data_IF_606668326220
#
_entry.id   IF_606668326220
#
_cell.length_a   1.000
_cell.length_b   1.000
_cell.length_c   1.000
_cell.angle_alpha   90.00
_cell.angle_beta   90.00
_cell.angle_gamma   90.00
#
_symmetry.space_group_name_H-M   'P 1'
#
loop_
_entity.id
_entity.type
_entity.pdbx_description
1 polymer ?
#
# COMPACT_ATOMS: atom_id res chain seq x y z
N UNK A 1 20.55 23.84 -20.94
CA UNK A 1 20.98 22.30 -20.60
C UNK A 1 20.78 22.20 -19.28
N UNK A 2 19.31 21.70 -19.03
CA UNK A 2 19.10 20.58 -17.46
C UNK A 2 19.83 19.49 -17.81
N UNK A 3 20.77 19.05 -16.75
CA UNK A 3 21.49 18.06 -16.90
C UNK A 3 20.31 16.59 -16.34
N UNK A 4 20.71 15.74 -17.14
CA UNK A 4 20.23 14.08 -17.23
C UNK A 4 19.52 13.67 -15.27
N UNK A 5 20.13 14.39 -14.27
CA UNK A 5 20.07 14.24 -12.91
C UNK A 5 19.01 14.46 -11.85
N UNK A 6 18.47 15.68 -13.05
CA UNK A 6 17.39 16.83 -11.91
C UNK A 6 15.93 16.20 -12.69
N UNK A 7 15.55 15.15 -12.69
CA UNK A 7 14.18 14.63 -12.76
C UNK A 7 13.55 14.04 -11.42
N UNK A 8 14.55 13.59 -10.54
CA UNK A 8 13.75 13.11 -9.28
C UNK A 8 14.77 13.56 -8.22
N UNK A 9 13.79 14.02 -7.39
CA UNK A 9 14.24 14.90 -6.04
C UNK A 9 14.20 13.45 -4.59
N UNK A 10 15.04 13.50 -4.24
CA UNK A 10 15.00 12.79 -2.77
C UNK A 10 15.69 13.28 -1.18
N UNK A 11 14.75 13.12 -0.31
CA UNK A 11 14.76 13.60 0.85
C UNK A 11 14.31 12.88 1.63
N UNK A 12 14.72 13.13 2.95
CA UNK A 12 14.28 12.73 4.11
C UNK A 12 13.35 13.64 4.62
N UNK A 13 12.00 12.56 5.14
CA UNK A 13 11.12 13.02 6.05
C UNK A 13 10.36 11.93 6.67
N UNK A 14 10.68 12.95 8.08
CA UNK A 14 10.16 12.09 9.57
C UNK A 14 10.62 10.51 9.58
N UNK A 15 11.45 10.40 9.43
CA UNK A 15 12.81 8.94 9.39
C UNK A 15 12.34 8.41 8.09
N UNK A 16 11.52 9.04 6.90
CA UNK A 16 10.97 7.93 5.49
C UNK A 16 12.26 8.83 5.10
N UNK A 17 12.65 7.88 3.92
CA UNK A 17 13.31 9.11 2.80
C UNK A 17 12.44 8.56 1.34
N UNK A 18 11.59 10.07 1.26
CA UNK A 18 10.65 9.82 -0.05
C UNK A 18 11.24 10.47 -1.36
N UNK A 19 10.97 9.76 -2.53
CA UNK A 19 11.50 9.70 -3.68
C UNK A 19 10.29 10.87 -4.20
N UNK A 20 10.74 11.73 -5.23
CA UNK A 20 9.91 12.78 -5.69
C UNK A 20 10.25 12.96 -6.94
N UNK A 21 8.87 12.92 -8.33
CA UNK A 21 9.45 13.00 -9.47
C UNK A 21 8.72 14.27 -9.58
N UNK A 22 8.55 15.44 -8.70
CA UNK A 22 7.85 16.87 -9.00
C UNK A 22 6.99 17.08 -10.21
N UNK A 23 6.48 17.47 -10.83
CA UNK A 23 5.42 17.56 -11.70
C UNK A 23 5.27 16.55 -12.88
N UNK A 24 6.15 15.45 -12.93
CA UNK A 24 6.24 14.41 -13.72
C UNK A 24 4.80 13.58 -13.55
N UNK A 25 4.00 13.71 -14.66
CA UNK A 25 2.60 12.76 -14.34
C UNK A 25 2.53 11.33 -14.89
N UNK A 26 3.54 11.19 -15.92
CA UNK A 26 3.74 9.81 -17.07
C UNK A 26 5.11 9.25 -16.76
N UNK A 27 5.59 8.12 -16.19
CA UNK A 27 6.77 7.90 -16.47
C UNK A 27 7.10 6.55 -17.36
N UNK A 28 8.10 7.04 -18.20
CA UNK A 28 8.56 6.20 -19.38
C UNK A 28 9.46 4.99 -18.27
N UNK A 29 10.16 4.19 -19.07
CA UNK A 29 11.09 2.95 -18.93
C UNK A 29 12.34 3.38 -18.24
N UNK A 30 12.64 4.82 -18.81
CA UNK A 30 13.83 4.90 -18.09
C UNK A 30 13.77 5.85 -16.60
N UNK A 31 12.70 6.50 -16.84
CA UNK A 31 12.20 6.85 -15.12
C UNK A 31 11.98 5.63 -13.99
N UNK A 32 11.46 4.47 -14.47
CA UNK A 32 11.44 3.28 -13.82
C UNK A 32 12.57 3.21 -13.35
N UNK A 33 14.00 2.94 -14.54
CA UNK A 33 15.00 2.05 -14.11
C UNK A 33 15.90 3.20 -13.37
N UNK A 34 15.70 4.37 -13.05
CA UNK A 34 16.33 5.53 -12.64
C UNK A 34 15.96 5.53 -11.06
N UNK A 35 14.58 5.09 -10.74
CA UNK A 35 13.70 4.57 -9.36
C UNK A 35 14.56 3.40 -9.22
N UNK A 36 13.98 2.52 -10.08
CA UNK A 36 15.06 1.06 -9.51
C UNK A 36 16.21 1.61 -9.04
N UNK A 37 17.27 2.19 -9.38
CA UNK A 37 18.63 1.99 -9.56
C UNK A 37 18.58 3.22 -8.23
N UNK A 38 17.97 3.93 -7.57
CA UNK A 38 17.97 4.95 -6.66
C UNK A 38 17.64 4.07 -5.26
N UNK A 39 16.11 3.11 -5.49
CA UNK A 39 15.96 2.38 -4.66
C UNK A 39 16.56 1.51 -4.12
N UNK A 40 17.30 0.68 -4.62
CA UNK A 40 18.82 -0.23 -4.68
C UNK A 40 19.62 0.30 -3.76
N UNK A 41 20.17 1.55 -4.17
CA UNK A 41 20.62 2.08 -3.64
C UNK A 41 20.87 2.69 -2.51
N UNK A 42 19.32 2.57 -1.95
CA UNK A 42 18.82 3.61 -0.91
C UNK A 42 18.77 2.32 0.33
N UNK A 43 18.64 1.17 -0.24
CA UNK A 43 18.40 -0.17 0.30
C UNK A 43 20.01 -0.81 0.62
N UNK A 44 20.56 -1.18 -0.11
CA UNK A 44 21.58 -1.99 0.39
C UNK A 44 22.66 -1.34 0.67
N UNK A 45 22.74 0.27 0.25
CA UNK A 45 23.87 1.28 0.92
C UNK A 45 23.53 1.81 1.99
N UNK A 46 22.28 2.59 1.58
CA UNK A 46 21.86 3.24 3.10
C UNK A 46 21.12 2.35 4.19
N UNK A 47 20.93 1.24 3.86
CA UNK A 47 19.90 0.26 4.92
C UNK A 47 18.65 0.77 4.98
N UNK A 48 18.11 1.58 4.70
CA UNK A 48 16.76 2.56 4.64
C UNK A 48 16.07 1.11 4.92
N UNK A 49 14.76 1.33 5.85
CA UNK A 49 13.57 0.30 6.49
C UNK A 49 12.68 0.69 5.89
N UNK A 50 12.29 2.46 5.94
CA UNK A 50 11.41 3.10 5.09
C UNK A 50 11.74 3.62 3.99
N UNK A 51 11.04 3.86 3.24
CA UNK A 51 10.95 4.86 1.58
C UNK A 51 9.39 5.09 1.31
N UNK A 52 9.53 6.69 1.18
CA UNK A 52 8.69 7.06 0.77
C UNK A 52 8.69 7.59 -0.95
N UNK A 53 6.94 7.56 -1.52
CA UNK A 53 7.28 8.02 -3.20
C UNK A 53 6.18 9.13 -3.35
N UNK A 54 6.69 9.92 -3.71
CA UNK A 54 5.56 11.26 -3.73
C UNK A 54 4.62 10.76 -5.24
N UNK A 55 3.56 11.07 -4.80
CA UNK A 55 2.54 10.34 -6.31
C UNK A 55 1.27 11.96 -6.62
N UNK A 56 1.86 12.68 -5.75
CA UNK A 56 0.83 14.20 -6.23
C UNK A 56 0.84 14.57 -7.52
N UNK A 57 1.51 14.69 -8.22
CA UNK A 57 1.52 14.82 -10.03
C UNK A 57 0.74 13.48 -10.99
N UNK A 58 1.62 12.30 -10.09
CA UNK A 58 1.20 11.17 -11.02
C UNK A 58 -0.29 10.74 -11.27
N UNK A 59 -0.52 10.89 -12.79
CA UNK A 59 -1.61 10.55 -13.58
C UNK A 59 -1.60 8.91 -13.68
N UNK A 60 -0.46 8.23 -13.82
CA UNK A 60 -0.89 6.84 -14.36
C UNK A 60 0.82 6.19 -13.98
N UNK A 61 -0.01 4.87 -13.30
CA UNK A 61 1.54 4.29 -13.15
C UNK A 61 2.14 3.11 -13.75
N UNK A 62 3.21 2.57 -14.05
CA UNK A 62 3.49 1.70 -15.45
C UNK A 62 3.46 0.41 -14.36
N UNK A 63 2.91 -1.07 -14.52
CA UNK A 63 3.17 -1.93 -14.18
C UNK A 63 4.09 -2.31 -13.50
N UNK A 64 5.39 -1.96 -14.25
CA UNK A 64 6.66 -2.21 -13.74
C UNK A 64 7.25 -1.54 -12.37
N UNK A 65 6.24 -0.51 -11.86
CA UNK A 65 6.70 0.24 -10.54
C UNK A 65 5.80 -0.75 -9.48
N UNK A 66 4.87 -1.30 -9.69
CA UNK A 66 4.23 -2.20 -8.84
C UNK A 66 5.47 -3.62 -8.64
N UNK A 67 5.93 -4.14 -9.40
CA UNK A 67 7.22 -5.17 -9.65
C UNK A 67 8.29 -4.42 -8.73
N UNK A 68 8.61 -3.10 -8.65
CA UNK A 68 9.75 -2.37 -7.71
C UNK A 68 8.79 -2.44 -6.32
N UNK A 69 8.18 -1.68 -6.18
CA UNK A 69 7.40 -2.06 -4.72
C UNK A 69 6.71 -2.90 -4.24
N UNK A 70 6.79 -4.48 -5.04
CA UNK A 70 6.84 -5.44 -4.24
C UNK A 70 8.34 -5.95 -3.89
N UNK A 71 9.15 -6.19 -4.65
CA UNK A 71 10.54 -6.07 -5.08
C UNK A 71 10.87 -5.68 -3.15
N UNK A 72 10.48 -4.37 -3.07
CA UNK A 72 11.23 -3.45 -1.65
C UNK A 72 10.26 -4.08 -0.39
N UNK A 73 9.04 -4.86 -0.83
CA UNK A 73 8.19 -5.54 0.21
C UNK A 73 8.97 -7.18 0.63
N UNK A 74 9.46 -7.60 -0.49
CA UNK A 74 9.70 -8.71 -0.32
C UNK A 74 11.42 -9.20 0.57
N UNK A 75 11.85 -8.12 0.45
CA UNK A 75 13.35 -7.10 0.86
C UNK A 75 12.84 -6.68 2.63
N UNK A 76 11.21 -6.29 3.03
CA UNK A 76 11.21 -5.95 4.35
C UNK A 76 11.26 -4.72 4.77
N UNK A 77 10.95 -4.01 3.25
CA UNK A 77 11.58 -2.17 3.55
C UNK A 77 9.69 -2.16 3.37
N UNK A 78 9.63 -1.06 4.44
CA UNK A 78 7.87 -0.36 4.60
C UNK A 78 7.97 0.84 3.66
N UNK A 79 7.28 0.81 2.43
CA UNK A 79 6.65 1.09 1.04
C UNK A 79 5.71 2.13 1.63
N UNK A 80 5.49 3.97 1.53
CA UNK A 80 4.87 5.03 2.21
C UNK A 80 4.28 5.72 0.92
N UNK A 81 3.25 5.71 0.71
CA UNK A 81 2.68 6.61 -0.56
C UNK A 81 2.02 7.78 -0.13
N UNK A 82 2.14 9.04 -0.66
CA UNK A 82 1.91 10.20 -0.40
C UNK A 82 1.15 10.66 -2.08
N UNK A 83 0.20 11.27 -1.00
CA UNK A 83 -0.77 12.41 -1.46
C UNK A 83 -1.13 11.40 -3.51
N UNK A 84 -1.39 10.23 -3.44
CA UNK A 84 -1.77 9.23 -4.69
C UNK A 84 -3.06 10.21 -4.90
N UNK A 85 -2.79 10.64 -6.42
CA UNK A 85 -4.21 10.47 -7.27
C UNK A 85 -5.51 9.80 -7.39
N UNK A 86 -6.76 10.55 -7.21
CA UNK A 86 -7.72 9.30 -7.05
C UNK A 86 -7.68 8.17 -8.14
N UNK A 87 -7.11 8.65 -9.75
CA UNK A 87 -7.19 7.46 -10.28
C UNK A 87 -6.01 6.05 -9.96
N UNK A 88 -5.01 6.82 -9.45
CA UNK A 88 -4.03 5.56 -8.48
C UNK A 88 -4.91 4.78 -7.65
N UNK A 89 -5.45 5.65 -6.41
CA UNK A 89 -5.96 4.77 -5.60
C UNK A 89 -7.39 4.34 -5.76
N UNK A 90 -7.61 4.38 -7.10
CA UNK A 90 -8.56 3.23 -7.60
C UNK A 90 -8.76 2.46 -8.17
N UNK A 91 -7.01 1.83 -8.64
CA UNK A 91 -6.50 1.15 -8.64
C UNK A 91 -6.70 -0.57 -8.04
N UNK A 92 -7.10 -1.46 -8.55
CA UNK A 92 -7.40 -3.02 -7.54
C UNK A 92 -6.47 -3.33 -6.75
N UNK A 93 -5.04 -2.88 -6.75
CA UNK A 93 -3.45 -3.25 -6.77
C UNK A 93 -3.22 -2.36 -5.41
N UNK A 94 -3.92 -1.34 -5.56
CA UNK A 94 -3.93 -0.06 -4.65
C UNK A 94 -4.86 -0.28 -3.26
N UNK A 95 -6.03 -0.63 -3.44
CA UNK A 95 -7.31 -1.32 -2.79
C UNK A 95 -6.83 -2.70 -2.16
N UNK A 96 -6.00 -3.34 -2.46
CA UNK A 96 -5.49 -4.53 -2.00
C UNK A 96 -4.06 -4.66 -1.14
N UNK A 97 -2.92 -3.95 -1.63
CA UNK A 97 -2.07 -4.07 -0.76
C UNK A 97 -1.60 -2.55 -0.20
N UNK A 98 -2.43 -1.77 -0.45
CA UNK A 98 -2.26 -0.06 0.08
C UNK A 98 -3.24 0.15 1.24
N UNK A 99 -2.76 0.34 2.47
CA UNK A 99 -3.75 0.75 3.80
C UNK A 99 -3.97 2.06 3.71
N UNK A 100 -5.30 2.94 3.88
CA UNK A 100 -5.26 4.37 4.21
C UNK A 100 -5.15 4.43 5.24
N UNK A 101 -3.99 5.23 5.91
CA UNK A 101 -4.37 6.36 7.30
C UNK A 101 -4.88 7.49 7.27
N UNK A 102 -5.22 7.75 8.73
CA UNK A 102 -6.10 8.80 8.38
C UNK A 102 -5.59 9.67 8.48
N UNK A 103 -4.33 10.11 8.17
CA UNK A 103 -3.37 11.27 7.23
C UNK A 103 -3.50 11.61 6.14
N UNK A 104 -4.19 10.74 5.22
CA UNK A 104 -4.21 10.91 3.93
C UNK A 104 -2.77 10.37 3.16
N UNK A 105 -2.20 9.42 4.16
CA UNK A 105 -1.01 8.88 3.48
C UNK A 105 -1.29 7.15 2.96
N UNK A 106 -0.58 6.81 2.31
CA UNK A 106 -0.96 5.20 1.94
C UNK A 106 0.47 4.03 2.20
N UNK A 107 -0.03 2.86 2.88
CA UNK A 107 0.95 2.71 3.35
C UNK A 107 1.16 0.70 2.38
N UNK A 108 2.47 0.44 1.98
CA UNK A 108 2.14 -0.73 1.66
C UNK A 108 2.05 -1.76 2.55
N UNK A 109 0.81 -2.69 2.37
CA UNK A 109 0.80 -3.60 4.08
C UNK A 109 2.01 -4.82 3.85
N UNK A 110 3.20 -3.90 4.81
CA UNK A 110 3.90 -4.88 5.27
C UNK A 110 3.28 -6.22 5.84
N UNK A 111 3.67 -7.83 5.75
CA UNK A 111 3.06 -8.41 6.21
C UNK A 111 3.52 -8.99 7.77
N UNK A 112 4.68 -8.03 8.28
CA UNK A 112 4.82 -8.13 9.78
C UNK A 112 3.68 -7.51 10.25
N UNK A 113 2.63 -7.11 9.93
CA UNK A 113 1.41 -6.57 10.61
C UNK A 113 0.25 -7.22 10.31
N UNK A 114 0.86 -8.75 9.42
CA UNK A 114 -0.64 -9.64 9.90
C UNK A 114 -0.29 -10.50 11.12
N UNK A 115 0.31 -9.93 11.73
CA UNK A 115 0.71 -9.92 13.24
C UNK A 115 -1.13 -9.30 13.89
N UNK A 116 -2.20 -9.82 13.71
CA UNK A 116 -3.32 -9.37 14.53
C UNK A 116 -4.31 -8.93 13.92
N UNK A 117 -4.83 -10.17 12.71
CA UNK A 117 -6.22 -9.74 11.60
C UNK A 117 -6.38 -11.60 11.75
N UNK A 118 -5.77 -12.06 12.49
CA UNK A 118 -6.93 -13.24 13.37
C UNK A 118 -8.03 -13.21 14.10
N UNK A 119 -9.21 -13.11 13.53
CA UNK A 119 -10.35 -12.70 14.30
C UNK A 119 -9.93 -13.06 15.58
N UNK A 120 -9.89 -12.45 16.64
CA UNK A 120 -10.01 -12.83 17.75
C UNK A 120 -10.94 -13.92 17.90
N UNK A 121 -10.91 -15.13 19.37
CA UNK A 121 -11.59 -16.03 19.98
C UNK A 121 -12.92 -15.41 20.08
N UNK A 122 -12.85 -14.39 20.60
CA UNK A 122 -14.52 -13.69 20.88
C UNK A 122 -15.02 -12.97 19.67
N UNK A 123 -14.40 -12.76 18.49
CA UNK A 123 -15.41 -12.38 16.97
C UNK A 123 -15.75 -13.69 16.88
N UNK A 124 -14.92 -14.32 16.49
CA UNK A 124 -14.99 -16.01 16.14
C UNK A 124 -16.84 -16.38 16.87
N UNK A 125 -16.18 -16.38 18.29
CA UNK A 125 -17.59 -16.44 19.05
C UNK A 125 -18.74 -16.24 18.82
N UNK A 126 -18.88 -14.49 18.86
CA UNK A 126 -19.86 -13.89 18.52
C UNK A 126 -20.54 -13.85 17.28
N UNK A 127 -20.17 -14.71 15.96
CA UNK A 127 -20.45 -14.60 14.87
C UNK A 127 -21.00 -15.78 14.90
N UNK A 128 -20.70 -16.47 15.76
CA UNK A 128 -20.86 -18.20 15.47
C UNK A 128 -22.03 -18.39 16.73
N UNK A 129 -22.10 -18.07 18.13
CA UNK A 129 -23.34 -17.58 18.57
C UNK A 129 -24.57 -16.62 17.89
N UNK A 130 -24.26 -15.88 16.90
CA UNK A 130 -24.93 -15.20 16.35
C UNK A 130 -25.39 -15.92 14.84
N UNK A 131 -24.41 -16.26 14.39
CA UNK A 131 -25.34 -17.46 13.31
C UNK A 131 -26.16 -18.73 13.84
N UNK A 132 -25.91 -19.24 15.43
CA UNK A 132 -26.37 -20.40 15.85
C UNK A 132 -27.92 -19.40 16.19
N UNK A 133 -27.82 -18.33 17.05
CA UNK A 133 -29.36 -18.09 17.10
C UNK A 133 -30.17 -17.36 15.98
N UNK A 134 -29.44 -17.13 15.05
CA UNK A 134 -30.73 -16.81 14.01
C UNK A 134 -30.70 -18.35 13.21
N UNK A 135 -30.59 -19.49 13.40
CA UNK A 135 -30.73 -20.60 13.06
C UNK A 135 -31.88 -21.37 14.04
N UNK A 136 -31.79 -20.97 15.38
CA UNK A 136 -32.84 -21.28 15.98
C UNK A 136 -33.86 -20.66 15.57
N UNK A 137 -33.97 -19.72 15.61
CA UNK A 137 -34.71 -18.09 15.08
C UNK A 137 -35.92 -18.83 13.76
N UNK A 138 -35.41 -19.40 13.09
CA UNK A 138 -36.01 -19.59 11.65
C UNK A 138 -36.59 -21.03 11.76
N UNK A 139 -35.34 -21.63 12.99
CA UNK A 139 -36.51 -23.07 13.16
C UNK A 139 -37.55 -23.26 14.04
N UNK A 140 -38.00 -21.79 14.80
CA UNK A 140 -39.22 -21.58 15.93
C UNK A 140 -40.93 -21.48 14.50
N UNK A 141 -39.98 -20.73 13.84
CA UNK A 141 -40.92 -19.77 13.19
C UNK A 141 -41.44 -20.87 12.26
N UNK A 142 -41.59 -22.36 11.52
CA UNK A 142 -41.88 -22.92 10.86
C UNK A 142 -43.03 -24.27 11.28
N UNK A 143 -43.18 -24.25 13.04
CA UNK A 143 -44.30 -25.19 13.16
C UNK A 143 -45.38 -24.19 13.62
N UNK A 144 -45.84 -22.66 13.47
CA UNK A 144 -46.90 -22.39 13.70
C UNK A 144 -47.77 -21.43 12.32
N UNK A 145 -47.78 -22.35 11.27
CA UNK A 145 -48.36 -21.91 10.59
C UNK A 145 -49.47 -23.48 10.19
N UNK A 146 -50.56 -23.53 11.29
CA UNK A 146 -51.60 -24.53 10.87
C UNK A 146 -52.33 -23.39 10.44
#
# INVERSE_FOLDING_TARGET
MASKRDRMSVYEREGVTVLDFGTMEIWDGADLALLRETLTRLVDQECCKSIGVELSSVKYIPSGFFGMLYDLYEKGIAVTLYSPQPNVASMLWFKQFCTHTEDGRYLLKSDTTAAQQTPTEEQVRSEKEKWEKSLKQSSDYSTTVS
#
